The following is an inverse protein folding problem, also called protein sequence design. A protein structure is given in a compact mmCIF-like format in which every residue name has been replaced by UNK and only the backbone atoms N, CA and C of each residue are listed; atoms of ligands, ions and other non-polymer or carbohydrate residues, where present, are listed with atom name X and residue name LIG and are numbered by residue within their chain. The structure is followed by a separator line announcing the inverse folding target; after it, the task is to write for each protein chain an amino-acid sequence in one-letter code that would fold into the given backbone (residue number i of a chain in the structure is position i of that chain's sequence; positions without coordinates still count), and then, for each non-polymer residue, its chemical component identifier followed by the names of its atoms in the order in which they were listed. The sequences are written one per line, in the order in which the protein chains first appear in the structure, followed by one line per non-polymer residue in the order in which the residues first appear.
data_IF_587187398409
#
_entry.id   IF_587187398409
#
_cell.length_a   1.000
_cell.length_b   1.000
_cell.length_c   1.000
_cell.angle_alpha   90.00
_cell.angle_beta   90.00
_cell.angle_gamma   90.00
#
_symmetry.space_group_name_H-M   'P 1'
#
loop_
_entity.id
_entity.type
_entity.pdbx_description
1 polymer ?
#
# COMPACT_ATOMS: atom_id res chain seq x y z
N UNK A 1 0.08 38.78 42.15
CA UNK A 1 -0.98 37.49 43.00
C UNK A 1 -2.22 38.58 42.61
N UNK A 2 -3.36 37.58 42.16
CA UNK A 2 -5.01 38.48 42.21
C UNK A 2 -4.97 38.70 40.93
N UNK A 3 -5.50 37.45 40.15
CA UNK A 3 -6.51 37.27 38.82
C UNK A 3 -7.05 36.18 38.09
N UNK A 4 -7.27 35.58 39.31
CA UNK A 4 -8.13 34.09 39.11
C UNK A 4 -9.64 34.02 39.74
N UNK A 5 -10.69 35.12 39.15
CA UNK A 5 -11.80 34.81 39.93
C UNK A 5 -12.50 34.86 38.93
N UNK A 6 -13.96 34.25 38.34
CA UNK A 6 -14.30 34.22 37.31
C UNK A 6 -14.59 33.62 35.84
N UNK A 7 -14.38 32.27 36.13
CA UNK A 7 -14.53 31.49 35.38
C UNK A 7 -15.59 30.70 36.21
N UNK A 8 -16.67 31.67 35.41
CA UNK A 8 -18.51 31.30 35.73
C UNK A 8 -18.60 30.08 34.80
N UNK A 9 -19.11 28.96 35.64
CA UNK A 9 -19.68 27.71 34.76
C UNK A 9 -20.83 27.74 34.08
N UNK A 10 -20.51 27.99 32.56
CA UNK A 10 -21.68 28.01 32.02
C UNK A 10 -21.98 26.19 31.61
N UNK A 11 -22.91 26.18 32.17
CA UNK A 11 -23.78 24.90 32.24
C UNK A 11 -23.76 24.32 30.47
N UNK A 12 -23.38 23.19 30.38
CA UNK A 12 -23.32 22.63 29.29
C UNK A 12 -24.91 22.58 28.43
N UNK A 13 -25.91 22.70 29.07
CA UNK A 13 -26.87 22.81 28.52
C UNK A 13 -27.58 23.94 27.80
N UNK A 14 -26.93 25.34 28.72
CA UNK A 14 -26.93 26.86 27.95
C UNK A 14 -25.96 26.94 26.62
N UNK A 15 -24.80 26.37 26.90
CA UNK A 15 -23.90 26.27 25.46
C UNK A 15 -24.87 25.55 24.27
N UNK A 16 -25.75 24.57 24.75
CA UNK A 16 -26.29 23.70 23.73
C UNK A 16 -27.82 24.61 23.27
N UNK A 17 -28.41 25.03 24.27
CA UNK A 17 -29.06 26.24 23.60
C UNK A 17 -29.02 27.25 22.79
N UNK A 18 -27.89 27.43 23.58
CA UNK A 18 -27.50 28.57 22.53
C UNK A 18 -27.24 28.48 21.14
N UNK A 19 -26.66 27.54 20.81
CA UNK A 19 -26.08 26.63 19.54
C UNK A 19 -27.48 26.20 18.88
N UNK A 20 -28.06 25.99 19.35
CA UNK A 20 -29.68 25.31 18.55
C UNK A 20 -30.18 26.46 18.00
N UNK A 21 -30.42 27.66 19.21
CA UNK A 21 -31.06 29.01 18.92
C UNK A 21 -30.50 30.27 17.68
N UNK A 22 -29.40 29.86 17.64
CA UNK A 22 -28.03 30.26 16.76
C UNK A 22 -28.53 29.67 15.08
N UNK A 23 -28.95 27.91 15.39
CA UNK A 23 -28.70 27.21 14.41
C UNK A 23 -29.69 27.63 13.24
N UNK A 24 -31.28 28.15 13.64
CA UNK A 24 -32.07 28.77 12.79
C UNK A 24 -32.18 30.43 12.11
N UNK A 25 -30.89 30.85 12.08
CA UNK A 25 -30.58 31.95 11.87
C UNK A 25 -29.41 32.16 11.49
N UNK A 26 -28.53 31.52 10.97
CA UNK A 26 -27.61 31.24 10.37
C UNK A 26 -27.26 30.90 8.66
N UNK A 27 -27.98 32.63 8.23
CA UNK A 27 -28.08 32.44 6.85
C UNK A 27 -26.29 32.34 6.75
N UNK A 28 -26.24 32.39 5.11
CA UNK A 28 -24.77 31.78 4.95
C UNK A 28 -23.84 33.34 4.82
N UNK A 29 -24.11 34.36 5.90
CA UNK A 29 -23.67 35.37 6.08
C UNK A 29 -23.33 35.77 7.47
N UNK A 30 -23.98 34.99 8.18
CA UNK A 30 -23.11 34.60 9.71
C UNK A 30 -22.11 33.80 9.64
N UNK A 31 -21.66 33.01 8.63
CA UNK A 31 -20.25 32.10 8.32
C UNK A 31 -19.34 32.89 8.16
N UNK A 32 -19.53 33.68 6.52
CA UNK A 32 -18.45 34.60 6.12
C UNK A 32 -18.53 36.10 7.67
N UNK A 33 -19.03 36.52 8.00
CA UNK A 33 -18.44 37.60 9.15
C UNK A 33 -17.88 36.82 10.11
N UNK A 34 -18.24 35.44 10.83
CA UNK A 34 -17.67 34.54 11.54
C UNK A 34 -15.97 34.58 11.13
N UNK A 35 -15.79 34.13 9.58
CA UNK A 35 -14.68 34.30 9.25
C UNK A 35 -13.31 35.12 9.04
N UNK A 36 -14.33 36.05 8.61
CA UNK A 36 -13.90 37.78 8.88
C UNK A 36 -13.48 38.24 10.17
N UNK A 37 -14.32 38.46 11.29
CA UNK A 37 -13.66 38.29 12.55
C UNK A 37 -12.51 37.14 12.98
N UNK A 38 -12.74 36.23 13.12
CA UNK A 38 -11.33 35.32 12.80
C UNK A 38 -10.15 35.31 12.45
N UNK A 39 -10.28 35.88 11.26
CA UNK A 39 -9.04 36.68 10.38
C UNK A 39 -8.58 37.74 10.73
N UNK A 40 -9.04 38.64 11.74
CA UNK A 40 -8.58 40.23 12.06
C UNK A 40 -8.43 40.07 13.77
N UNK A 41 -8.50 38.75 14.15
CA UNK A 41 -7.65 38.73 15.93
C UNK A 41 -6.24 38.67 15.33
N UNK A 42 -5.48 39.57 16.47
CA UNK A 42 -3.85 39.49 16.28
C UNK A 42 -3.03 38.40 17.04
N UNK A 43 -4.04 37.53 17.85
CA UNK A 43 -3.12 36.57 18.71
C UNK A 43 -3.73 35.32 17.98
N UNK A 44 -3.48 35.31 16.81
CA UNK A 44 -3.29 34.07 16.15
C UNK A 44 -2.75 32.65 16.55
N UNK A 45 -2.86 31.66 17.50
CA UNK A 45 -1.95 30.62 17.73
C UNK A 45 -1.37 30.28 16.76
N UNK A 46 -0.01 30.32 16.83
CA UNK A 46 1.32 30.08 15.63
C UNK A 46 1.16 28.45 15.78
N UNK A 47 0.86 27.96 14.89
CA UNK A 47 0.40 26.76 14.45
C UNK A 47 -0.71 26.11 14.63
N UNK A 48 -1.75 26.74 13.87
CA UNK A 48 -2.46 24.59 13.41
C UNK A 48 -1.32 23.57 13.90
N UNK A 49 -1.72 22.51 14.10
CA UNK A 49 -1.21 21.06 14.02
C UNK A 49 -1.34 20.83 12.22
N UNK A 50 -0.54 20.61 11.92
CA UNK A 50 -1.07 19.71 10.55
C UNK A 50 -1.34 18.58 11.01
N UNK A 51 -3.05 18.78 10.75
CA UNK A 51 -4.00 17.74 10.50
C UNK A 51 -3.60 17.08 9.74
N UNK A 52 -3.25 16.22 10.09
CA UNK A 52 -2.55 14.60 9.50
C UNK A 52 -3.81 13.89 8.92
N UNK A 53 -4.88 14.68 9.37
CA UNK A 53 -6.33 14.23 8.43
C UNK A 53 -5.63 14.95 6.91
N UNK A 54 -4.81 13.84 6.26
CA UNK A 54 -5.53 13.88 5.07
C UNK A 54 -6.46 14.08 4.88
N UNK A 55 -7.73 15.07 4.39
CA UNK A 55 -9.33 14.76 3.72
C UNK A 55 -9.30 13.61 2.95
N UNK A 56 -9.96 12.45 3.56
CA UNK A 56 -9.95 11.19 2.84
C UNK A 56 -10.52 11.78 1.41
N UNK A 57 -9.64 11.95 1.00
CA UNK A 57 -9.71 12.27 -0.79
C UNK A 57 -10.95 11.03 -0.95
N UNK A 58 -11.84 11.54 -1.63
CA UNK A 58 -12.67 10.89 -2.18
C UNK A 58 -12.14 10.27 -3.60
N UNK A 59 -13.05 9.19 -3.53
CA UNK A 59 -12.34 7.73 -4.42
C UNK A 59 -13.27 7.99 -5.30
N UNK A 60 -12.88 7.79 -6.72
CA UNK A 60 -14.04 7.60 -7.79
C UNK A 60 -13.73 6.35 -8.77
N UNK A 61 -14.84 5.78 -9.04
CA UNK A 61 -14.91 4.29 -9.96
C UNK A 61 -13.61 4.88 -11.57
N UNK A 62 -12.47 4.24 -11.43
CA UNK A 62 -12.14 4.25 -13.03
C UNK A 62 -12.33 3.43 -14.08
N UNK A 63 -13.22 4.23 -15.07
CA UNK A 63 -14.02 3.73 -16.25
C UNK A 63 -12.58 3.80 -17.48
N UNK A 64 -12.79 2.46 -18.36
CA UNK A 64 -12.24 2.54 -19.32
C UNK A 64 -11.67 4.15 -20.33
N UNK A 65 -13.39 4.89 -20.36
CA UNK A 65 -13.22 6.10 -20.62
C UNK A 65 -12.37 7.35 -20.12
N UNK A 66 -12.42 7.15 -18.94
CA UNK A 66 -11.02 7.91 -18.04
C UNK A 66 -10.18 7.88 -18.73
N UNK A 67 -9.56 6.03 -18.93
CA UNK A 67 -8.58 6.01 -19.90
C UNK A 67 -8.07 6.54 -20.89
N UNK A 68 -9.06 6.37 -21.59
CA UNK A 68 -8.94 6.63 -22.85
C UNK A 68 -8.47 8.44 -23.16
N UNK A 69 -9.50 8.93 -22.31
CA UNK A 69 -8.77 10.45 -22.14
C UNK A 69 -7.74 10.54 -21.73
N UNK A 70 -7.13 9.99 -20.61
CA UNK A 70 -5.81 10.30 -20.01
C UNK A 70 -4.94 9.57 -21.41
N UNK A 71 -5.07 9.24 -22.21
CA UNK A 71 -3.86 8.63 -23.46
C UNK A 71 -4.42 9.20 -24.37
N UNK A 72 -5.45 10.05 -24.55
CA UNK A 72 -5.71 10.77 -25.53
C UNK A 72 -5.02 12.38 -25.31
N UNK A 73 -4.77 12.51 -24.04
CA UNK A 73 -4.18 13.82 -23.09
C UNK A 73 -2.94 13.87 -23.23
N UNK A 74 -2.29 12.43 -23.30
CA UNK A 74 -0.72 12.40 -23.06
C UNK A 74 -0.37 12.13 -24.27
N UNK A 75 -1.12 11.95 -25.78
CA UNK A 75 -0.26 12.39 -27.04
C UNK A 75 -0.89 12.81 -27.17
N UNK A 76 -1.97 14.30 -27.01
CA UNK A 76 -1.92 15.08 -27.63
C UNK A 76 -1.18 16.20 -27.16
N UNK A 77 -0.58 16.29 -25.84
CA UNK A 77 0.57 16.88 -25.38
C UNK A 77 1.54 16.58 -25.65
N UNK A 78 2.16 15.24 -25.99
CA UNK A 78 3.28 14.54 -26.05
C UNK A 78 4.11 14.71 -24.76
N UNK A 79 3.82 14.72 -23.57
CA UNK A 79 4.43 14.41 -22.38
C UNK A 79 4.57 13.42 -21.78
N UNK A 80 6.02 13.23 -21.32
CA UNK A 80 5.93 11.99 -20.57
C UNK A 80 5.76 11.68 -19.02
N UNK A 81 5.13 10.84 -18.57
CA UNK A 81 4.77 10.71 -17.07
C UNK A 81 5.36 11.58 -16.35
N UNK A 82 6.76 10.91 -16.40
CA UNK A 82 7.89 11.75 -15.40
C UNK A 82 7.75 13.01 -15.45
N UNK A 83 7.54 13.85 -16.27
CA UNK A 83 7.73 15.40 -16.37
C UNK A 83 6.38 16.14 -16.15
N UNK A 84 5.01 14.97 -16.30
CA UNK A 84 4.16 15.60 -16.02
C UNK A 84 4.01 15.83 -14.03
N UNK A 85 4.48 14.57 -13.79
CA UNK A 85 4.75 14.21 -12.16
C UNK A 85 5.43 15.48 -11.73
N UNK A 86 6.75 15.68 -12.48
CA UNK A 86 7.66 16.96 -12.19
C UNK A 86 7.02 18.51 -11.71
N UNK A 87 5.90 18.30 -12.54
CA UNK A 87 5.09 19.91 -12.94
C UNK A 87 3.97 19.65 -12.23
N UNK A 88 3.19 18.56 -11.65
CA UNK A 88 1.88 18.62 -10.41
C UNK A 88 2.05 18.30 -9.08
N UNK A 89 2.99 17.85 -8.63
CA UNK A 89 3.26 17.81 -7.08
C UNK A 89 4.75 17.89 -6.62
N UNK A 90 4.53 18.28 -5.24
CA UNK A 90 5.80 18.45 -4.44
C UNK A 90 6.66 16.77 -4.48
N UNK A 91 7.65 17.08 -4.26
CA UNK A 91 9.13 15.71 -4.51
C UNK A 91 8.64 15.04 -3.54
N UNK A 92 8.10 14.76 -2.21
CA UNK A 92 8.06 13.42 -1.87
C UNK A 92 6.46 12.59 -2.38
N UNK A 93 5.66 13.16 -3.10
CA UNK A 93 4.67 12.56 -3.48
C UNK A 93 5.05 12.18 -5.09
N UNK A 94 5.85 12.75 -6.23
CA UNK A 94 6.26 12.56 -7.19
C UNK A 94 6.48 10.76 -7.48
N UNK A 95 7.10 10.31 -6.57
CA UNK A 95 7.53 7.96 -7.16
C UNK A 95 5.89 7.85 -6.76
N UNK A 96 5.19 7.92 -5.77
CA UNK A 96 3.93 7.64 -5.71
C UNK A 96 2.75 8.05 -6.80
N UNK A 97 2.93 9.40 -7.48
CA UNK A 97 2.25 9.71 -8.36
C UNK A 97 2.28 9.17 -9.72
N UNK A 98 3.74 9.27 -9.81
CA UNK A 98 4.62 8.07 -11.37
C UNK A 98 3.62 7.15 -11.51
N UNK A 99 3.67 6.03 -10.43
CA UNK A 99 3.45 5.07 -10.23
C UNK A 99 1.98 5.04 -10.44
N UNK A 100 1.14 5.96 -9.89
CA UNK A 100 -0.26 5.49 -9.98
C UNK A 100 -0.88 5.65 -11.43
N UNK A 101 0.17 6.80 -11.65
CA UNK A 101 -0.42 7.38 -13.38
C UNK A 101 -0.25 6.14 -14.55
N UNK A 102 1.11 5.58 -14.12
CA UNK A 102 0.95 3.83 -14.90
C UNK A 102 0.28 3.39 -14.85
N UNK A 103 -0.47 2.89 -13.60
CA UNK A 103 -1.14 1.71 -13.50
C UNK A 103 -2.77 2.26 -13.88
N UNK A 104 -2.69 3.88 -13.88
CA UNK A 104 -4.16 4.42 -14.60
C UNK A 104 -4.15 4.18 -16.18
N UNK A 105 -2.87 4.47 -16.79
CA UNK A 105 -2.63 4.14 -18.06
C UNK A 105 -2.80 2.34 -18.40
N UNK A 106 -2.53 1.83 -17.89
CA UNK A 106 -2.60 0.57 -17.66
C UNK A 106 -4.42 -0.46 -17.60
N UNK A 107 -5.06 0.73 -17.12
CA UNK A 107 -6.35 -0.01 -16.80
C UNK A 107 -6.41 -1.06 -15.27
N UNK A 108 -5.55 -1.02 -14.62
CA UNK A 108 -5.01 -2.19 -13.95
C UNK A 108 -5.93 -0.98 -11.77
N UNK A 109 -6.82 -0.91 -12.64
CA UNK A 109 -7.16 0.20 -11.23
C UNK A 109 -8.61 -0.03 -11.14
N UNK A 110 -8.95 0.11 -10.53
CA UNK A 110 -10.55 0.42 -10.14
C UNK A 110 -11.22 1.64 -9.53
N UNK A 111 -10.40 2.19 -8.16
CA UNK A 111 -10.63 3.24 -8.31
C UNK A 111 -9.40 4.64 -7.96
N UNK A 112 -10.13 5.67 -8.42
CA UNK A 112 -8.73 6.59 -8.08
C UNK A 112 -9.31 7.97 -7.64
N UNK A 113 -8.36 8.15 -6.94
CA UNK A 113 -8.62 9.60 -5.96
C UNK A 113 -8.92 10.72 -6.94
N UNK A 114 -10.31 11.56 -6.33
CA UNK A 114 -11.53 12.26 -7.11
C UNK A 114 -9.82 13.75 -7.37
N UNK A 115 -9.66 14.09 -6.63
CA UNK A 115 -8.88 15.28 -6.13
C UNK A 115 -7.37 15.29 -7.13
N UNK A 116 -6.85 13.76 -7.01
CA UNK A 116 -5.88 13.68 -8.28
C UNK A 116 -6.01 13.67 -9.03
N UNK A 117 -7.39 12.87 -10.07
CA UNK A 117 -7.38 12.86 -11.27
C UNK A 117 -7.76 14.29 -11.66
N UNK A 118 -8.78 14.62 -10.90
CA UNK A 118 -9.13 16.48 -11.62
C UNK A 118 -7.75 16.99 -11.60
N UNK A 119 -6.97 17.24 -10.80
CA UNK A 119 -5.72 18.04 -10.94
C UNK A 119 -5.04 17.58 -12.32
N UNK A 120 -4.78 16.25 -12.55
CA UNK A 120 -4.14 15.86 -13.57
C UNK A 120 -4.75 16.17 -14.93
N UNK A 121 -5.72 16.33 -14.96
CA UNK A 121 -6.75 16.73 -16.35
C UNK A 121 -6.43 17.65 -16.68
N UNK A 122 -7.23 18.60 -15.65
CA UNK A 122 -7.10 20.04 -15.25
C UNK A 122 -5.55 20.45 -15.93
N UNK A 123 -4.62 20.69 -15.34
CA UNK A 123 -2.96 20.23 -15.58
C UNK A 123 -2.88 20.07 -17.21
N UNK A 124 -3.44 18.91 -17.84
CA UNK A 124 -3.33 18.13 -19.55
C UNK A 124 -3.76 19.18 -20.50
N UNK A 125 -5.11 19.88 -19.86
CA UNK A 125 -5.90 20.83 -20.69
C UNK A 125 -5.24 22.25 -20.58
N UNK A 126 -4.28 22.61 -19.86
CA UNK A 126 -3.62 24.01 -19.84
C UNK A 126 -2.08 23.41 -20.88
N UNK A 127 -1.78 22.76 -21.70
CA UNK A 127 -0.78 22.47 -21.86
C UNK A 127 -1.28 22.58 -23.49
N UNK A 128 -0.39 23.18 -24.24
CA UNK A 128 -0.53 23.79 -25.82
C UNK A 128 -0.61 22.53 -26.52
N UNK A 129 -1.47 22.26 -27.61
CA UNK A 129 -1.20 20.96 -28.62
C UNK A 129 0.12 21.01 -29.12
N UNK A 130 0.75 20.13 -29.04
CA UNK A 130 2.42 19.71 -29.09
C UNK A 130 2.69 19.76 -31.47
N UNK A 131 1.74 19.63 -31.81
CA UNK A 131 1.35 19.76 -32.98
C UNK A 131 1.30 21.46 -33.71
N UNK A 132 1.20 22.09 -32.79
CA UNK A 132 1.12 23.92 -33.17
C UNK A 132 2.76 24.39 -32.77
N UNK A 133 3.61 23.80 -32.46
CA UNK A 133 4.58 25.05 -32.39
C UNK A 133 5.99 24.36 -32.98
N UNK A 134 5.69 23.90 -34.44
CA UNK A 134 6.35 24.03 -34.98
C UNK A 134 6.31 24.88 -36.40
N UNK A 135 6.88 26.83 -35.85
CA UNK A 135 7.05 27.26 -37.39
C UNK A 135 7.50 26.38 -37.96
N UNK A 136 7.22 26.68 -39.51
CA UNK A 136 7.71 26.45 -40.79
C UNK A 136 9.18 26.99 -40.63
N UNK A 137 10.35 26.24 -40.38
CA UNK A 137 11.91 26.38 -41.23
C UNK A 137 11.91 25.96 -42.02
N UNK A 138 11.66 26.14 -43.19
CA UNK A 138 12.73 26.23 -44.48
C UNK A 138 12.69 24.70 -44.75
N UNK A 139 13.08 23.97 -45.99
CA UNK A 139 13.45 23.11 -46.33
C UNK A 139 14.89 23.29 -46.58
N UNK A 140 15.52 22.81 -45.71
CA UNK A 140 17.39 22.57 -45.77
C UNK A 140 17.68 21.02 -46.86
N UNK A 141 17.96 21.49 -47.82
CA UNK A 141 18.84 20.56 -49.01
C UNK A 141 19.30 19.05 -48.45
N UNK A 142 19.19 18.24 -48.65
CA UNK A 142 19.59 17.06 -48.26
C UNK A 142 20.97 16.53 -48.52
N UNK A 143 21.95 16.62 -47.36
CA UNK A 143 23.13 16.35 -47.64
C UNK A 143 23.34 15.48 -47.50
N UNK A 144 23.01 13.61 -48.10
CA UNK A 144 23.94 12.29 -48.18
C UNK A 144 25.09 12.38 -47.96
N UNK A 145 25.49 11.51 -45.95
CA UNK A 145 26.63 11.42 -45.51
C UNK A 145 26.32 9.88 -45.44
N UNK A 146 26.41 8.80 -46.16
CA UNK A 146 26.41 7.71 -45.71
C UNK A 146 27.37 7.68 -45.29
N UNK A 147 27.79 7.03 -43.77
CA UNK A 147 28.27 6.56 -42.69
C UNK A 147 27.69 5.01 -42.31
N UNK A 148 28.70 4.45 -42.47
CA UNK A 148 28.18 2.84 -42.72
C UNK A 148 28.79 2.52 -41.05
N UNK A 149 28.19 2.87 -39.91
CA UNK A 149 28.69 2.22 -38.63
C UNK A 149 28.33 0.46 -38.78
N UNK A 150 28.84 -0.32 -39.06
CA UNK A 150 28.67 -1.46 -38.57
C UNK A 150 28.65 -1.75 -37.30
N UNK A 151 27.56 -1.60 -36.16
CA UNK A 151 27.90 -2.37 -35.04
C UNK A 151 27.53 -3.54 -34.25
N UNK A 152 28.26 -4.55 -34.15
CA UNK A 152 28.31 -6.05 -34.09
C UNK A 152 27.17 -6.33 -32.75
N UNK A 153 26.32 -7.22 -33.37
CA UNK A 153 25.18 -7.84 -32.66
C UNK A 153 25.60 -8.52 -31.37
N UNK A 154 25.15 -7.32 -30.17
CA UNK A 154 25.33 -7.94 -28.47
C UNK A 154 24.39 -8.88 -28.70
N UNK A 155 25.04 -10.37 -28.67
CA UNK A 155 24.27 -11.41 -28.62
C UNK A 155 23.96 -11.25 -26.65
N UNK A 156 22.23 -10.92 -26.62
CA UNK A 156 21.72 -11.24 -25.71
C UNK A 156 21.94 -12.25 -25.08
N UNK A 157 22.47 -12.67 -23.63
CA UNK A 157 22.56 -13.58 -23.20
C UNK A 157 21.40 -14.26 -23.21
N UNK A 158 20.93 -16.12 -23.60
CA UNK A 158 19.81 -16.37 -24.05
C UNK A 158 19.59 -17.33 -22.45
N UNK A 159 18.33 -16.39 -21.57
CA UNK A 159 17.91 -16.62 -20.76
C UNK A 159 17.98 -18.26 -20.44
N UNK A 160 18.89 -19.06 -19.33
CA UNK A 160 18.65 -19.95 -18.98
C UNK A 160 17.37 -20.02 -18.16
N UNK A 161 16.54 -20.63 -19.60
CA UNK A 161 15.22 -21.32 -18.79
C UNK A 161 15.97 -22.21 -17.96
N UNK A 162 15.82 -22.56 -16.35
CA UNK A 162 15.89 -23.19 -15.92
C UNK A 162 14.30 -23.98 -15.57
N UNK A 163 14.40 -24.59 -16.62
CA UNK A 163 13.20 -25.76 -16.82
C UNK A 163 13.64 -26.64 -15.11
N UNK A 164 13.78 -26.32 -13.96
CA UNK A 164 13.90 -27.56 -13.21
C UNK A 164 13.16 -28.71 -13.37
N UNK A 165 13.05 -29.80 -13.61
CA UNK A 165 13.09 -31.02 -14.25
C UNK A 165 12.15 -31.11 -13.08
N UNK A 166 10.67 -31.35 -12.73
CA UNK A 166 9.63 -32.19 -11.82
C UNK A 166 10.19 -33.39 -12.20
N UNK A 167 11.09 -33.57 -11.06
CA UNK A 167 11.64 -35.35 -10.43
C UNK A 167 10.28 -35.53 -9.91
N UNK A 168 9.72 -36.29 -9.80
CA UNK A 168 9.06 -37.26 -9.36
C UNK A 168 8.57 -36.91 -7.96
N UNK A 169 7.46 -36.27 -7.14
CA UNK A 169 7.47 -35.69 -6.11
C UNK A 169 6.94 -36.36 -4.98
N UNK A 170 6.82 -37.81 -5.58
CA UNK A 170 6.35 -38.61 -4.28
C UNK A 170 7.40 -38.81 -3.20
N UNK A 171 8.15 -38.66 -3.42
CA UNK A 171 9.16 -38.92 -2.02
C UNK A 171 9.99 -38.43 -1.61
N UNK A 172 9.50 -37.16 -2.10
CA UNK A 172 10.65 -36.01 -1.31
C UNK A 172 9.83 -34.94 -0.17
N UNK A 173 8.80 -35.69 0.51
CA UNK A 173 8.14 -35.08 1.52
C UNK A 173 8.59 -34.80 2.94
N UNK A 174 9.99 -35.88 2.88
CA UNK A 174 10.37 -35.76 3.95
C UNK A 174 11.91 -35.22 4.27
N UNK A 175 12.39 -34.45 3.14
CA UNK A 175 13.81 -34.30 2.93
C UNK A 175 13.81 -32.88 3.36
N UNK A 176 14.40 -32.28 4.11
CA UNK A 176 14.47 -31.38 4.69
C UNK A 176 15.54 -30.02 3.99
N UNK A 177 14.99 -29.14 3.92
CA UNK A 177 15.20 -27.99 2.94
C UNK A 177 15.80 -26.63 3.60
N UNK A 178 15.92 -26.74 4.82
CA UNK A 178 16.73 -25.81 6.05
C UNK A 178 17.75 -26.09 6.80
N UNK A 179 18.99 -25.32 6.59
CA UNK A 179 20.18 -26.18 7.38
C UNK A 179 19.42 -26.14 9.21
N UNK A 180 20.26 -26.80 10.29
CA UNK A 180 19.44 -26.52 11.46
C UNK A 180 20.27 -24.59 12.03
N UNK A 181 21.13 -24.24 11.10
CA UNK A 181 21.79 -23.09 11.71
C UNK A 181 20.67 -21.91 11.01
N UNK A 182 19.79 -21.93 9.71
CA UNK A 182 19.04 -21.31 9.21
C UNK A 182 17.82 -21.28 10.13
N UNK A 183 17.59 -21.98 10.93
CA UNK A 183 16.45 -21.93 12.21
C UNK A 183 16.67 -21.38 13.43
N UNK A 184 17.01 -19.85 13.21
CA UNK A 184 17.61 -18.89 14.68
C UNK A 184 15.84 -19.40 15.88
N UNK A 185 16.27 -19.22 17.04
CA UNK A 185 15.48 -19.04 18.43
C UNK A 185 13.86 -18.28 17.90
N UNK A 186 13.37 -18.19 17.96
CA UNK A 186 12.12 -17.99 18.45
C UNK A 186 12.43 -16.26 18.98
N UNK A 187 12.29 -15.21 18.19
CA UNK A 187 12.51 -13.87 18.40
C UNK A 187 11.41 -13.65 19.55
N UNK A 188 11.74 -12.78 20.42
CA UNK A 188 10.75 -12.41 21.75
C UNK A 188 9.72 -11.26 20.81
N UNK A 189 8.53 -11.17 21.09
CA UNK A 189 7.51 -10.55 20.46
C UNK A 189 7.42 -9.63 21.65
N UNK A 190 7.76 -8.24 21.41
CA UNK A 190 7.36 -7.45 22.48
C UNK A 190 6.27 -6.65 21.97
N UNK A 191 5.99 -6.68 21.01
CA UNK A 191 3.90 -5.90 20.64
C UNK A 191 2.63 -6.51 21.49
N UNK A 192 2.96 -8.03 21.79
CA UNK A 192 2.01 -9.18 22.20
C UNK A 192 2.06 -8.31 23.75
N UNK A 193 2.30 -8.63 24.41
CA UNK A 193 1.99 -8.11 26.04
C UNK A 193 0.77 -7.07 26.00
N UNK A 194 0.47 -6.07 24.94
CA UNK A 194 -1.56 -5.54 25.24
C UNK A 194 -2.08 -5.70 24.10
N UNK A 195 -1.48 -6.90 23.54
CA UNK A 195 -2.10 -7.25 21.88
C UNK A 195 -3.62 -8.16 22.56
N UNK A 196 -4.62 -7.49 21.93
CA UNK A 196 -6.36 -7.77 22.53
C UNK A 196 -7.17 -8.24 20.89
N UNK A 197 -7.71 -9.41 20.96
CA UNK A 197 -7.91 -9.80 19.34
C UNK A 197 -9.62 -8.62 19.74
N UNK A 198 -9.49 -8.06 18.43
CA UNK A 198 -11.39 -7.86 18.11
C UNK A 198 -11.97 -8.28 18.08
N UNK A 199 -13.26 -8.25 18.66
CA UNK A 199 -14.63 -8.96 18.86
C UNK A 199 -14.95 -9.55 17.57
N UNK A 200 -14.89 -8.41 16.13
CA UNK A 200 -14.99 -9.65 14.93
C UNK A 200 -14.41 -10.53 14.08
N UNK A 201 -13.10 -10.32 14.75
CA UNK A 201 -12.01 -11.61 14.57
C UNK A 201 -12.16 -12.65 15.25
N UNK A 202 -12.52 -12.46 16.49
CA UNK A 202 -13.22 -13.44 17.17
C UNK A 202 -14.12 -14.23 16.69
N UNK A 203 -15.06 -13.69 16.44
CA UNK A 203 -16.56 -14.40 15.25
C UNK A 203 -16.17 -14.98 14.23
N UNK A 204 -14.80 -14.68 13.67
CA UNK A 204 -14.79 -15.35 12.55
C UNK A 204 -13.84 -16.46 12.53
N UNK A 205 -13.28 -16.49 13.93
CA UNK A 205 -12.67 -18.01 14.27
C UNK A 205 -11.30 -17.62 14.40
N UNK A 206 -10.41 -16.03 14.64
CA UNK A 206 -9.14 -16.26 14.85
C UNK A 206 -8.75 -16.27 16.33
N UNK A 207 -7.53 -16.40 15.96
CA UNK A 207 -7.33 -16.62 17.51
C UNK A 207 -5.63 -16.32 18.09
N UNK A 208 -5.20 -15.38 18.76
CA UNK A 208 -4.19 -14.82 18.80
C UNK A 208 -3.00 -16.09 19.55
N UNK A 209 -2.13 -15.95 18.39
CA UNK A 209 -0.66 -16.67 18.57
C UNK A 209 0.09 -16.30 19.74
N UNK A 210 -0.45 -16.67 20.53
CA UNK A 210 0.47 -16.95 21.92
C UNK A 210 1.71 -17.13 22.00
N UNK A 211 2.54 -16.90 22.92
CA UNK A 211 3.76 -17.22 23.14
C UNK A 211 4.52 -18.34 22.98
N UNK A 212 3.33 -19.27 23.52
CA UNK A 212 3.30 -20.89 23.92
C UNK A 212 3.34 -21.30 22.44
N UNK A 213 2.61 -21.07 21.92
CA UNK A 213 2.21 -21.38 20.29
C UNK A 213 3.40 -20.96 19.23
N UNK A 214 3.55 -19.90 19.48
CA UNK A 214 4.82 -19.20 18.80
C UNK A 214 5.63 -20.13 18.92
N UNK A 215 6.59 -20.40 20.43
CA UNK A 215 7.20 -21.24 20.70
C UNK A 215 7.74 -22.35 19.96
N UNK A 216 5.96 -23.22 19.92
CA UNK A 216 5.80 -24.62 19.68
C UNK A 216 6.20 -24.69 18.49
N UNK A 217 5.57 -23.42 17.10
CA UNK A 217 5.83 -23.28 16.19
C UNK A 217 7.43 -23.17 15.42
N UNK A 218 7.96 -22.93 16.74
CA UNK A 218 9.60 -22.72 16.07
C UNK A 218 9.99 -24.03 16.32
N UNK A 219 9.56 -24.56 17.57
CA UNK A 219 10.12 -26.23 18.59
C UNK A 219 9.79 -26.98 16.92
N UNK A 220 8.47 -27.41 15.97
CA UNK A 220 8.38 -27.93 14.99
C UNK A 220 8.91 -27.56 14.13
N UNK A 221 9.42 -26.50 13.73
CA UNK A 221 10.02 -25.86 12.45
C UNK A 221 11.79 -26.46 12.93
N UNK A 222 12.17 -26.94 14.00
CA UNK A 222 13.28 -26.43 13.90
C UNK A 222 13.91 -28.67 14.17
N UNK A 223 12.63 -29.39 14.67
CA UNK A 223 12.46 -30.67 14.30
C UNK A 223 12.88 -31.11 13.24
N UNK A 224 11.78 -30.69 12.09
CA UNK A 224 11.69 -31.42 11.10
C UNK A 224 12.20 -30.34 10.03
N UNK A 225 13.19 -29.36 10.40
CA UNK A 225 13.90 -28.32 9.35
C UNK A 225 13.25 -28.56 8.20
N UNK A 226 12.01 -28.00 8.30
CA UNK A 226 11.09 -27.48 6.94
C UNK A 226 10.70 -25.95 6.65
N UNK A 227 10.72 -25.53 5.81
CA UNK A 227 10.00 -24.21 5.19
C UNK A 227 8.89 -24.11 5.09
N UNK A 228 8.02 -22.78 5.58
CA UNK A 228 6.34 -23.48 5.36
C UNK A 228 5.98 -23.15 3.64
N UNK A 229 6.70 -22.78 2.64
CA UNK A 229 6.69 -23.50 1.86
C UNK A 229 6.80 -24.58 1.02
N UNK A 230 7.45 -25.41 2.21
CA UNK A 230 7.84 -26.57 1.26
C UNK A 230 6.52 -27.48 1.95
N UNK A 231 6.57 -27.40 3.37
CA UNK A 231 5.33 -27.88 4.31
C UNK A 231 4.00 -27.87 2.97
N UNK A 232 3.90 -26.62 2.78
CA UNK A 232 2.58 -26.69 1.90
C UNK A 232 2.60 -27.06 0.58
N UNK A 233 3.88 -27.37 -0.07
CA UNK A 233 3.76 -27.66 -1.20
C UNK A 233 3.98 -29.72 -1.43
N UNK A 234 4.01 -29.68 -0.10
CA UNK A 234 4.37 -31.33 0.36
C UNK A 234 2.66 -32.05 0.65
N UNK A 235 2.25 -30.78 1.40
CA UNK A 235 0.36 -31.32 1.79
C UNK A 235 -0.48 -31.70 0.56
N UNK A 236 -0.90 -32.82 0.67
CA UNK A 236 -2.30 -33.26 -0.33
C UNK A 236 -2.91 -32.89 -0.74
N UNK A 237 -3.80 -31.86 0.63
CA UNK A 237 -5.25 -30.43 0.96
C UNK A 237 -4.82 -29.56 1.29
N UNK A 238 -3.85 -28.64 1.50
CA UNK A 238 -3.58 -27.37 2.63
C UNK A 238 -5.14 -26.56 2.04
N UNK A 239 -5.40 -26.06 3.37
CA UNK A 239 -6.09 -24.84 3.42
C UNK A 239 -6.62 -23.93 2.14
N UNK A 240 -7.41 -23.39 1.44
CA UNK A 240 -7.83 -23.13 0.09
C UNK A 240 -6.90 -21.50 0.61
N UNK A 241 -6.82 -21.34 1.47
CA UNK A 241 -6.82 -19.54 1.71
C UNK A 241 -5.24 -19.38 2.75
N UNK A 242 -4.65 -20.39 2.61
CA UNK A 242 -3.42 -20.86 3.44
C UNK A 242 -2.25 -20.58 2.36
N UNK A 243 -1.48 -19.35 2.64
CA UNK A 243 -0.42 -18.67 1.70
C UNK A 243 1.06 -19.33 2.72
N UNK A 244 1.87 -19.53 1.72
CA UNK A 244 3.13 -19.54 2.30
C UNK A 244 3.69 -18.62 2.85
N UNK A 245 2.96 -17.36 2.24
CA UNK A 245 3.11 -15.83 3.20
C UNK A 245 2.92 -15.75 4.69
N UNK A 246 1.74 -15.88 4.99
CA UNK A 246 0.75 -15.72 5.53
C UNK A 246 1.49 -17.19 7.34
N UNK A 247 2.00 -17.74 6.75
CA UNK A 247 3.14 -18.68 7.90
C UNK A 247 4.57 -18.46 7.96
N UNK A 248 4.79 -17.99 6.79
CA UNK A 248 6.00 -17.48 7.05
C UNK A 248 6.12 -15.68 8.07
N UNK A 249 4.81 -15.37 7.87
CA UNK A 249 4.68 -14.00 9.10
C UNK A 249 4.60 -14.42 10.58
N UNK A 250 3.78 -15.25 10.46
CA UNK A 250 3.70 -16.09 11.41
C UNK A 250 5.28 -16.44 12.43
N UNK A 251 6.35 -16.87 11.83
CA UNK A 251 7.39 -17.29 12.39
C UNK A 251 8.51 -16.03 12.46
N UNK A 252 8.17 -15.19 11.97
CA UNK A 252 8.59 -13.32 11.74
C UNK A 252 8.13 -12.61 12.90
N UNK A 253 7.03 -13.07 13.92
CA UNK A 253 6.31 -12.46 14.66
C UNK A 253 5.67 -11.27 14.03
N UNK A 254 5.49 -11.20 12.65
CA UNK A 254 4.97 -10.01 12.26
C UNK A 254 3.46 -10.59 12.35
N UNK A 255 2.70 -10.88 12.26
CA UNK A 255 1.43 -11.41 12.57
C UNK A 255 0.92 -11.53 13.94
N UNK A 256 0.25 -11.11 14.86
CA UNK A 256 0.09 -11.53 16.04
C UNK A 256 -1.36 -12.39 16.14
N UNK A 257 -1.96 -12.73 15.36
CA UNK A 257 -3.19 -13.69 15.06
C UNK A 257 -3.56 -14.26 13.86
N UNK A 258 -4.18 -15.49 13.97
CA UNK A 258 -4.22 -15.92 12.97
C UNK A 258 -5.68 -16.98 12.59
N UNK A 259 -6.43 -17.41 12.27
CA UNK A 259 -7.14 -18.24 11.69
C UNK A 259 -6.79 -19.52 12.35
N UNK A 260 -7.94 -19.84 13.52
CA UNK A 260 -7.97 -21.23 14.21
C UNK A 260 -7.57 -22.45 13.37
N UNK A 261 -8.04 -22.85 12.39
CA UNK A 261 -8.05 -23.83 11.49
C UNK A 261 -6.98 -23.47 10.97
N UNK A 262 -6.60 -22.98 10.33
CA UNK A 262 -5.33 -22.90 9.84
C UNK A 262 -3.89 -23.00 10.78
N UNK A 263 -3.98 -22.46 11.75
CA UNK A 263 -2.90 -22.52 13.03
C UNK A 263 -2.61 -24.36 13.54
N UNK A 264 -3.95 -24.82 13.66
CA UNK A 264 -4.09 -26.01 13.93
C UNK A 264 -3.68 -27.02 12.87
N UNK A 265 -4.31 -26.96 11.10
CA UNK A 265 -3.77 -27.53 10.19
C UNK A 265 -2.44 -27.46 10.00
N UNK A 266 -1.73 -26.37 10.75
CA UNK A 266 -0.10 -26.05 10.58
C UNK A 266 0.56 -27.20 11.24
N UNK A 267 0.40 -26.74 12.30
CA UNK A 267 1.09 -27.49 13.90
C UNK A 267 0.93 -29.03 13.14
N UNK A 268 -0.19 -30.02 13.24
CA UNK A 268 -0.53 -30.96 12.65
C UNK A 268 0.22 -31.41 11.34
N UNK A 269 0.48 -30.71 10.64
CA UNK A 269 0.90 -30.80 9.18
C UNK A 269 2.71 -31.31 9.83
N UNK A 270 3.57 -30.46 10.92
CA UNK A 270 4.73 -30.43 11.17
C UNK A 270 4.47 -31.23 11.83
N UNK A 271 4.01 -32.06 13.47
CA UNK A 271 3.64 -33.06 14.15
C UNK A 271 3.59 -34.17 13.18
N UNK A 272 2.86 -34.83 12.22
CA UNK A 272 2.67 -35.56 11.28
C UNK A 272 4.26 -35.95 10.33
N UNK A 273 5.30 -35.21 10.20
CA UNK A 273 6.20 -35.26 9.84
C UNK A 273 7.56 -36.26 10.54
N UNK A 274 8.29 -37.11 10.35
CA UNK A 274 9.79 -37.28 11.07
C UNK A 274 10.23 -36.67 11.50
N UNK A 275 11.27 -36.47 12.69
CA UNK A 275 12.02 -35.59 13.13
C UNK A 275 13.12 -35.82 12.00
N UNK A 276 14.09 -34.62 12.07
CA UNK A 276 14.98 -34.54 10.53
C UNK A 276 16.32 -35.54 11.04
N UNK A 277 16.46 -35.61 12.65
CA UNK A 277 17.52 -36.71 12.74
C UNK A 277 17.09 -38.09 12.54
N UNK A 278 16.00 -38.50 12.25
CA UNK A 278 15.81 -39.77 12.35
C UNK A 278 15.82 -40.50 10.57
N UNK A 279 16.09 -39.31 9.88
CA UNK A 279 16.65 -39.23 8.38
C UNK A 279 17.84 -39.78 7.85
#
# INVERSE_FOLDING_TARGET
MVARKYRKHVEAETVRALIQEQSSQISSNAFEALLSILSALPDRPAHVPKSTYSKASRRISFNEDMRVQLIAELQRTQIVISDLVKRLKHERDRKALAHRLTRWKRGTVDTVPEDEWLSVIEYLGTIPDAIKSTPSVTPVESQSVEVVRSMPPIAKPAGAQKKAALTNMDDTRAVPDLALNDVGPAKPRARMKRYRLGESLKRLGYIVISDELYNRLHEERKRTLLSPRRLLASATRPPPDLTSKQVRDWFLGNTLAAEKEHLEWVLNAYADLPDANDV
#
